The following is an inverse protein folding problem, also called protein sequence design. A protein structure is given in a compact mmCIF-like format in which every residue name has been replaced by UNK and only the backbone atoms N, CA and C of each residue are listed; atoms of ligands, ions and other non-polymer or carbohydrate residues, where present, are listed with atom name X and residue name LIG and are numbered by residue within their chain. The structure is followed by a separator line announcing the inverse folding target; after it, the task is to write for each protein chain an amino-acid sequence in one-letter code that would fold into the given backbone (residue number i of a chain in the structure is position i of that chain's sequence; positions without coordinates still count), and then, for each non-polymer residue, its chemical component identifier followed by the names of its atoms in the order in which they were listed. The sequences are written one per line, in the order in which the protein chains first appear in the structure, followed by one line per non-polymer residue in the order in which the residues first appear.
data_IF_207257726392
#
_entry.id   IF_207257726392
#
_cell.length_a   1.000
_cell.length_b   1.000
_cell.length_c   1.000
_cell.angle_alpha   90.00
_cell.angle_beta   90.00
_cell.angle_gamma   90.00
#
_symmetry.space_group_name_H-M   'P 1'
#
loop_
_entity.id
_entity.type
_entity.pdbx_description
1 polymer ?
#
# COMPACT_ATOMS: atom_id res chain seq x y z
N UNK A 1 -1.92 8.80 2.42
CA UNK A 1 -1.89 9.29 1.33
C UNK A 1 -0.77 10.10 1.31
N UNK A 2 0.30 10.61 0.84
CA UNK A 2 0.98 11.95 1.07
C UNK A 2 1.28 12.19 0.07
N UNK A 3 1.04 13.60 -0.89
CA UNK A 3 1.34 13.88 -1.95
C UNK A 3 2.45 15.21 -1.63
N UNK A 4 3.51 15.73 -2.42
CA UNK A 4 4.31 17.19 -2.74
C UNK A 4 4.84 17.29 -3.99
N UNK A 5 4.95 18.25 -3.25
CA UNK A 5 6.08 18.39 -5.16
C UNK A 5 7.18 17.53 -5.53
N UNK A 6 6.75 17.13 -7.10
CA UNK A 6 7.22 16.07 -8.08
C UNK A 6 6.05 14.78 -8.01
N UNK A 7 5.13 14.96 -7.23
CA UNK A 7 4.35 14.08 -7.11
C UNK A 7 2.95 14.06 -8.19
N UNK A 8 3.15 12.72 -9.09
CA UNK A 8 2.07 12.59 -10.33
C UNK A 8 1.07 11.79 -9.95
N UNK A 9 0.37 11.43 -11.16
CA UNK A 9 -0.53 10.63 -10.79
C UNK A 9 -2.41 11.10 -10.41
N UNK A 10 -3.42 10.15 -10.91
CA UNK A 10 -4.32 10.76 -10.65
C UNK A 10 -5.19 11.19 -9.30
N UNK A 11 -4.36 11.16 -8.53
CA UNK A 11 -4.43 11.54 -6.98
C UNK A 11 -3.77 13.12 -6.97
N UNK A 12 -2.82 13.56 -7.66
CA UNK A 12 -2.91 14.74 -8.13
C UNK A 12 -3.91 15.43 -8.34
N UNK A 13 -4.45 15.46 -9.89
CA UNK A 13 -5.66 15.48 -10.63
C UNK A 13 -6.62 15.20 -9.71
N UNK A 14 -7.02 14.41 -9.07
CA UNK A 14 -8.29 14.78 -8.04
C UNK A 14 -8.23 15.58 -6.77
N UNK A 15 -7.06 15.93 -6.31
CA UNK A 15 -6.37 17.41 -5.18
C UNK A 15 -6.43 18.54 -6.24
N UNK A 16 -6.19 18.53 -7.30
CA UNK A 16 -5.82 20.03 -8.42
C UNK A 16 -7.84 20.41 -8.64
N UNK A 17 -8.28 19.30 -8.65
CA UNK A 17 -9.86 19.21 -9.14
C UNK A 17 -10.70 19.35 -7.74
N UNK A 18 -10.14 19.34 -6.43
CA UNK A 18 -10.76 19.71 -5.08
C UNK A 18 -10.38 20.82 -4.95
N UNK A 19 -9.33 21.70 -5.36
CA UNK A 19 -8.65 22.85 -5.12
C UNK A 19 -9.31 23.83 -6.20
N UNK A 20 -9.89 23.66 -7.34
CA UNK A 20 -10.41 24.21 -8.31
C UNK A 20 -8.67 24.69 -9.08
N UNK A 21 -8.10 23.94 -9.31
CA UNK A 21 -7.23 24.03 -10.58
C UNK A 21 -7.19 23.62 -11.07
N UNK A 22 -6.53 23.16 -12.63
CA UNK A 22 -5.82 22.55 -13.53
C UNK A 22 -5.61 21.42 -13.04
N UNK A 23 -6.32 20.30 -13.80
CA UNK A 23 -5.54 19.15 -13.24
C UNK A 23 -5.11 18.09 -14.33
N UNK A 24 -3.92 18.45 -14.34
CA UNK A 24 -2.53 17.94 -15.19
C UNK A 24 -2.01 16.76 -14.71
N UNK A 25 -2.41 16.68 -13.11
CA UNK A 25 -1.54 15.59 -12.41
C UNK A 25 -0.55 15.98 -12.48
N UNK A 26 0.26 16.94 -11.89
CA UNK A 26 1.48 17.14 -11.59
C UNK A 26 1.77 18.31 -10.86
N UNK A 27 2.20 17.48 -9.53
CA UNK A 27 2.49 18.40 -8.62
C UNK A 27 3.47 19.76 -8.59
N UNK A 28 3.06 20.63 -9.41
CA UNK A 28 4.59 21.63 -9.76
C UNK A 28 4.36 22.76 -8.52
N UNK A 29 5.14 23.78 -8.53
CA UNK A 29 5.31 24.64 -8.25
C UNK A 29 3.64 25.57 -7.75
N UNK A 30 2.77 25.51 -8.65
CA UNK A 30 1.67 26.21 -9.22
C UNK A 30 0.52 25.12 -8.20
N UNK A 31 0.92 24.33 -8.17
CA UNK A 31 -0.12 23.06 -7.17
C UNK A 31 0.25 23.51 -5.35
N UNK A 32 1.83 23.06 -5.32
CA UNK A 32 2.67 23.56 -4.12
C UNK A 32 2.13 24.85 -3.51
N UNK A 33 1.92 26.13 -4.27
CA UNK A 33 0.98 27.53 -3.68
C UNK A 33 0.04 27.58 -2.82
N UNK A 34 -0.84 27.00 -4.32
CA UNK A 34 -2.43 26.40 -4.26
C UNK A 34 -2.57 26.22 -2.73
N UNK A 35 -1.84 24.67 -2.16
CA UNK A 35 -1.75 23.54 -1.42
C UNK A 35 -1.40 24.48 -0.05
N UNK A 36 -0.35 25.32 -0.22
CA UNK A 36 -0.45 25.86 1.17
C UNK A 36 -0.81 27.38 1.81
N UNK A 37 -1.64 27.88 0.51
CA UNK A 37 -2.85 28.93 0.70
C UNK A 37 -4.16 27.98 1.44
N UNK A 38 -4.10 26.81 0.88
CA UNK A 38 -5.51 26.14 1.26
C UNK A 38 -5.05 25.50 2.85
N UNK A 39 -3.94 25.29 3.25
CA UNK A 39 -3.25 25.11 4.47
C UNK A 39 -3.62 26.05 5.58
N UNK A 40 -3.41 27.27 4.72
CA UNK A 40 -3.14 28.63 6.05
C UNK A 40 -4.75 29.08 6.37
N UNK A 41 -5.70 28.60 5.03
CA UNK A 41 -6.79 29.69 5.40
C UNK A 41 -7.81 28.60 6.06
N UNK A 42 -7.10 27.50 6.05
CA UNK A 42 -8.03 26.04 7.00
C UNK A 42 -7.36 25.92 8.27
N UNK A 43 -6.11 26.70 8.83
CA UNK A 43 -5.26 26.77 10.22
C UNK A 43 -4.28 25.44 9.75
N UNK A 44 -3.90 24.74 8.99
CA UNK A 44 -3.13 23.77 8.90
C UNK A 44 -2.28 24.35 8.74
N UNK A 45 -0.88 23.22 8.88
CA UNK A 45 0.31 23.53 9.25
C UNK A 45 1.12 23.54 7.69
N UNK A 46 1.62 24.66 7.17
CA UNK A 46 1.45 25.20 5.83
C UNK A 46 3.17 24.91 4.95
N UNK A 47 3.22 23.43 5.68
CA UNK A 47 4.10 22.79 4.27
C UNK A 47 4.35 22.66 3.06
N UNK A 48 3.28 22.63 2.53
CA UNK A 48 2.88 22.35 1.22
C UNK A 48 2.80 21.29 1.11
N UNK A 49 2.66 19.85 2.26
CA UNK A 49 2.53 18.54 2.07
C UNK A 49 1.04 18.33 2.08
N UNK A 50 0.34 17.54 1.31
CA UNK A 50 -0.81 17.06 1.19
C UNK A 50 -0.83 15.52 2.10
N UNK A 51 -0.76 15.95 3.18
CA UNK A 51 -1.48 14.28 4.40
C UNK A 51 -2.11 14.15 5.06
N UNK A 52 -2.88 13.34 5.45
CA UNK A 52 -4.10 12.52 6.24
C UNK A 52 -5.11 14.02 6.81
N UNK A 53 -4.39 15.16 7.21
CA UNK A 53 -5.55 16.18 8.30
C UNK A 53 -5.50 16.64 6.76
N UNK A 54 -4.53 17.29 5.78
CA UNK A 54 -4.71 17.89 4.41
C UNK A 54 -5.92 17.52 3.71
N UNK A 55 -6.43 16.13 3.60
CA UNK A 55 -7.28 15.75 2.78
C UNK A 55 -8.61 15.64 3.32
N UNK A 56 -8.29 15.30 4.93
CA UNK A 56 -9.46 15.45 5.45
C UNK A 56 -10.07 17.02 6.03
N UNK A 57 -9.28 18.09 6.03
CA UNK A 57 -9.92 19.66 5.48
C UNK A 57 -10.58 19.95 3.86
N UNK A 58 -10.20 18.72 3.09
CA UNK A 58 -10.63 19.17 2.00
C UNK A 58 -11.49 18.38 1.20
N UNK A 59 -11.91 17.67 2.28
CA UNK A 59 -13.24 16.74 2.66
C UNK A 59 -13.43 15.93 1.46
N UNK A 60 -11.87 15.18 1.20
CA UNK A 60 -11.80 13.54 0.08
C UNK A 60 -11.50 12.81 1.64
N UNK A 61 -12.03 11.94 1.65
CA UNK A 61 -11.84 10.34 2.24
C UNK A 61 -10.46 10.04 1.46
N UNK A 62 -9.63 9.66 2.06
CA UNK A 62 -8.52 8.85 2.04
C UNK A 62 -9.03 7.79 1.29
N UNK A 63 -10.09 7.13 2.32
CA UNK A 63 -10.05 5.59 1.70
C UNK A 63 -10.92 5.48 0.81
N UNK A 64 -11.62 6.48 -0.42
CA UNK A 64 -12.41 6.91 -1.16
C UNK A 64 -10.87 6.62 -2.59
N UNK A 65 -10.13 6.90 -2.13
CA UNK A 65 -8.34 6.49 -3.35
C UNK A 65 -8.12 5.21 -3.33
N UNK A 66 -8.54 4.62 -2.10
CA UNK A 66 -8.62 2.94 -1.94
C UNK A 66 -9.59 2.32 -2.99
N UNK A 67 -10.67 3.12 -3.37
CA UNK A 67 -11.89 2.50 -4.24
C UNK A 67 -11.17 2.72 -6.04
N UNK A 68 -10.75 4.17 -6.12
CA UNK A 68 -9.95 4.07 -7.42
C UNK A 68 -9.12 3.50 -7.68
N UNK A 69 -8.60 2.44 -7.40
CA UNK A 69 -8.20 1.49 -8.00
C UNK A 69 -8.58 0.88 -9.16
N UNK A 70 -8.08 1.26 -10.60
CA UNK A 70 -8.79 1.23 -12.00
C UNK A 70 -8.77 -0.28 -12.31
N UNK A 71 -8.42 -1.55 -11.72
CA UNK A 71 -8.51 -2.92 -12.45
C UNK A 71 -8.81 -3.89 -11.04
N UNK A 72 -9.78 -3.91 -10.72
CA UNK A 72 -9.99 -5.40 -10.21
C UNK A 72 -10.13 -6.54 -11.72
N UNK A 73 -9.63 -7.67 -11.31
CA UNK A 73 -10.33 -8.58 -12.12
C UNK A 73 -10.45 -9.71 -11.82
N UNK A 74 -10.64 -10.64 -12.56
CA UNK A 74 -11.36 -12.08 -12.21
C UNK A 74 -10.62 -12.53 -12.80
N UNK A 75 -10.12 -13.67 -12.24
CA UNK A 75 -9.08 -15.09 -12.38
C UNK A 75 -10.40 -16.22 -13.42
N UNK A 76 -9.64 -17.02 -13.81
CA UNK A 76 -10.74 -17.93 -14.07
C UNK A 76 -11.37 -18.59 -13.38
N UNK A 77 -11.00 -19.12 -12.28
CA UNK A 77 -11.46 -19.93 -10.82
C UNK A 77 -12.15 -18.69 -10.17
N UNK A 78 -12.86 -17.57 -10.63
CA UNK A 78 -13.08 -16.67 -10.30
C UNK A 78 -12.94 -15.78 -9.06
N UNK A 79 -11.90 -15.94 -8.98
CA UNK A 79 -11.07 -14.96 -7.46
C UNK A 79 -11.00 -13.83 -8.48
N UNK A 80 -11.64 -12.52 -7.56
CA UNK A 80 -11.56 -10.70 -7.48
C UNK A 80 -10.31 -10.57 -7.03
N UNK A 81 -9.13 -10.05 -8.02
CA UNK A 81 -8.01 -9.44 -7.35
C UNK A 81 -8.04 -7.95 -7.63
N UNK A 82 -7.82 -7.26 -6.91
CA UNK A 82 -7.47 -5.67 -7.35
C UNK A 82 -6.08 -5.36 -7.27
N UNK A 83 -6.08 -4.16 -7.75
CA UNK A 83 -4.89 -3.91 -8.40
C UNK A 83 -4.59 -2.23 -7.87
N UNK A 84 -3.42 -2.30 -6.65
CA UNK A 84 -2.59 -1.08 -6.07
C UNK A 84 -1.33 -1.57 -6.33
N UNK A 85 -0.62 -0.82 -7.75
CA UNK A 85 0.33 -0.45 -8.17
C UNK A 85 1.49 0.21 -6.92
N UNK A 86 2.58 -0.18 -6.54
CA UNK A 86 4.22 0.43 -5.76
C UNK A 86 4.26 1.34 -7.30
N UNK A 87 5.01 2.17 -6.51
CA UNK A 87 6.06 2.90 -7.31
C UNK A 87 7.03 2.08 -7.92
N UNK A 88 6.68 2.86 -9.30
CA UNK A 88 8.18 1.87 -9.86
C UNK A 88 9.35 1.90 -9.59
N UNK A 89 9.40 2.60 -8.71
CA UNK A 89 11.19 2.56 -7.95
C UNK A 89 11.38 1.43 -6.51
N UNK A 90 9.86 0.95 -6.60
CA UNK A 90 9.80 0.08 -5.02
C UNK A 90 9.82 -1.74 -6.18
N UNK A 91 9.24 -1.75 -7.49
CA UNK A 91 9.44 -3.17 -7.82
C UNK A 91 10.61 -2.52 -9.24
N UNK A 92 11.46 -3.41 -10.01
CA UNK A 92 12.56 -3.38 -10.10
C UNK A 92 12.70 -2.77 -11.79
N UNK A 93 13.49 -1.99 -11.97
CA UNK A 93 13.89 -1.22 -13.04
C UNK A 93 14.68 -2.21 -14.06
N UNK A 94 15.78 -2.77 -13.08
CA UNK A 94 17.20 -3.42 -13.37
C UNK A 94 17.34 -4.86 -14.07
N UNK A 95 16.29 -5.49 -14.01
CA UNK A 95 16.14 -7.26 -14.00
C UNK A 95 15.35 -7.42 -15.21
N UNK A 96 14.42 -6.08 -15.44
CA UNK A 96 13.24 -7.09 -16.70
C UNK A 96 12.25 -7.64 -16.81
N UNK A 97 11.57 -8.31 -17.43
CA UNK A 97 10.88 -9.52 -17.16
C UNK A 97 11.05 -10.75 -16.19
N UNK A 98 10.20 -11.38 -15.46
CA UNK A 98 11.03 -12.64 -14.78
C UNK A 98 9.88 -13.32 -15.18
N UNK A 99 10.03 -14.75 -15.21
CA UNK A 99 9.24 -16.04 -15.16
C UNK A 99 9.33 -16.34 -13.58
N UNK A 100 8.66 -16.14 -12.81
CA UNK A 100 8.93 -17.21 -11.32
C UNK A 100 9.04 -18.33 -11.69
N UNK A 101 9.74 -19.05 -10.85
CA UNK A 101 9.87 -20.59 -10.49
C UNK A 101 9.19 -21.70 -9.68
N UNK A 102 8.55 -20.15 -8.54
CA UNK A 102 7.93 -20.06 -7.32
C UNK A 102 7.47 -18.93 -6.56
N UNK A 103 6.99 -19.31 -5.49
CA UNK A 103 6.46 -18.38 -4.95
C UNK A 103 6.61 -18.54 -3.39
N UNK A 104 7.32 -17.58 -2.67
CA UNK A 104 7.52 -17.57 -1.04
C UNK A 104 6.32 -16.70 -0.08
N UNK A 105 5.53 -17.38 0.63
CA UNK A 105 4.46 -16.86 1.71
C UNK A 105 5.02 -15.74 2.94
N UNK A 106 4.89 -15.02 2.99
CA UNK A 106 5.32 -13.36 3.98
C UNK A 106 3.84 -13.42 5.19
N UNK A 107 4.74 -13.09 6.10
CA UNK A 107 3.34 -12.30 6.91
C UNK A 107 3.59 -11.01 7.53
N UNK A 108 3.37 -10.09 7.32
CA UNK A 108 3.41 -8.79 7.86
C UNK A 108 3.56 -8.61 8.97
N UNK A 109 3.11 -9.29 9.94
CA UNK A 109 3.08 -9.20 11.60
C UNK A 109 2.49 -8.18 11.94
N UNK A 110 1.59 -7.55 11.18
CA UNK A 110 0.70 -6.29 11.37
C UNK A 110 -0.41 -5.97 11.18
N UNK A 111 -1.19 -5.21 10.10
CA UNK A 111 -1.99 -5.00 10.10
C UNK A 111 -3.00 -5.95 9.05
N UNK A 112 -4.42 -5.61 9.57
CA UNK A 112 -5.12 -7.02 8.46
C UNK A 112 -5.29 -6.26 7.23
N UNK A 113 -5.34 -5.02 7.12
CA UNK A 113 -5.60 -4.10 5.62
C UNK A 113 -4.25 -3.97 4.65
N UNK A 114 -4.38 -5.20 3.42
CA UNK A 114 -3.33 -4.92 2.87
C UNK A 114 -2.60 -3.92 1.81
N UNK A 115 -4.03 -2.85 1.81
CA UNK A 115 -3.51 -1.40 1.08
C UNK A 115 -2.76 -0.15 2.09
N UNK A 116 -3.34 -1.00 3.57
CA UNK A 116 -1.96 -0.28 4.36
C UNK A 116 -0.75 -0.55 4.31
N UNK A 117 -0.56 -1.96 4.19
CA UNK A 117 1.02 -2.39 3.99
C UNK A 117 1.74 -2.04 2.60
N UNK A 118 0.70 -1.82 1.83
CA UNK A 118 1.24 -0.93 0.39
C UNK A 118 1.96 0.44 0.68
N UNK A 119 1.32 1.23 1.04
CA UNK A 119 1.43 2.62 1.60
C UNK A 119 2.27 2.12 2.31
N UNK A 120 2.51 1.41 3.73
CA UNK A 120 3.81 1.44 4.09
C UNK A 120 5.29 0.81 3.70
N UNK A 121 5.00 0.19 2.39
CA UNK A 121 6.12 -0.02 1.04
C UNK A 121 6.72 0.87 0.57
N UNK A 122 5.90 2.09 -0.28
CA UNK A 122 6.11 2.89 -0.33
C UNK A 122 6.75 4.22 0.25
N UNK A 123 6.49 3.95 1.53
CA UNK A 123 7.37 5.24 2.77
C UNK A 123 8.13 4.38 3.41
N UNK A 124 8.84 3.31 2.59
CA UNK A 124 9.62 2.51 3.76
C UNK A 124 10.92 3.49 3.53
N UNK A 125 11.85 3.81 4.34
CA UNK A 125 12.93 3.98 4.20
C UNK A 125 14.63 3.48 4.30
N UNK A 126 13.79 2.15 4.65
CA UNK A 126 14.98 1.11 4.76
C UNK A 126 15.79 0.22 3.23
N UNK A 127 14.87 0.44 2.22
CA UNK A 127 15.65 -0.07 1.39
C UNK A 127 13.47 -0.62 0.68
N UNK A 128 14.11 -1.31 -0.60
CA UNK A 128 12.78 -1.72 -1.37
C UNK A 128 12.55 -3.10 -0.60
N UNK A 129 11.36 -2.96 -0.22
CA UNK A 129 10.34 -4.54 0.49
C UNK A 129 9.14 -4.41 -0.50
N UNK A 130 8.83 -5.09 -1.41
CA UNK A 130 7.72 -5.74 -2.23
C UNK A 130 7.19 -7.30 -2.16
N UNK A 131 6.22 -7.65 -2.21
CA UNK A 131 5.64 -9.14 -2.88
C UNK A 131 4.45 -8.52 -3.54
N UNK A 132 4.60 -9.43 -5.16
CA UNK A 132 3.39 -9.32 -5.86
C UNK A 132 2.23 -9.49 -5.40
N UNK A 133 1.76 -9.70 -4.33
CA UNK A 133 0.29 -10.24 -3.45
C UNK A 133 0.73 -9.72 -2.13
N UNK A 134 -0.30 -9.12 -1.89
CA UNK A 134 -0.58 -8.80 -0.80
C UNK A 134 -2.31 -9.53 -0.67
N UNK A 135 -2.16 -10.31 0.74
CA UNK A 135 -3.66 -10.37 1.33
C UNK A 135 -4.23 -10.43 2.23
N UNK A 136 -5.17 -9.41 2.48
CA UNK A 136 -6.06 -9.19 3.66
C UNK A 136 -6.64 -10.43 4.80
N UNK A 137 -6.08 -9.95 6.01
CA UNK A 137 -6.61 -10.91 6.97
C UNK A 137 -7.99 -10.47 7.93
N UNK A 138 -8.37 -11.41 9.12
CA UNK A 138 -8.89 -11.21 9.85
C UNK A 138 -8.51 -10.25 11.18
N UNK A 139 -9.25 -9.32 11.64
CA UNK A 139 -9.22 -8.00 12.40
C UNK A 139 -9.34 -9.26 14.04
N UNK A 140 -8.24 -9.17 14.41
CA UNK A 140 -7.55 -9.41 16.31
C UNK A 140 -9.14 -8.90 16.92
N UNK A 141 -9.86 -7.84 16.59
CA UNK A 141 -10.62 -7.62 17.82
C UNK A 141 -12.58 -7.85 17.96
N UNK A 142 -12.30 -9.14 16.61
CA UNK A 142 -13.56 -9.07 16.22
C UNK A 142 -14.39 -8.40 15.63
N UNK A 143 -13.87 -7.41 15.17
CA UNK A 143 -14.52 -6.22 14.05
C UNK A 143 -14.90 -6.74 13.07
N UNK A 144 -15.81 -6.61 12.21
CA UNK A 144 -15.90 -7.14 10.48
C UNK A 144 -14.30 -7.13 10.06
N UNK A 145 -14.14 -8.39 9.44
CA UNK A 145 -12.88 -8.43 8.59
C UNK A 145 -13.29 -7.60 7.49
N UNK A 146 -13.21 -6.40 7.38
CA UNK A 146 -13.35 -5.62 5.80
C UNK A 146 -12.39 -6.03 4.75
N UNK A 147 -11.33 -6.69 5.44
CA UNK A 147 -10.36 -6.91 4.25
C UNK A 147 -9.98 -8.77 4.39
N UNK A 148 -10.42 -8.98 5.01
CA UNK A 148 -10.17 -10.72 5.06
C UNK A 148 -10.49 -11.39 3.39
N UNK A 149 -9.69 -11.88 3.67
CA UNK A 149 -9.46 -12.32 2.36
C UNK A 149 -9.24 -11.60 0.53
N UNK A 150 -9.50 -10.51 0.98
CA UNK A 150 -9.12 -8.83 -0.18
C UNK A 150 -7.54 -9.56 -0.68
N UNK A 151 -7.46 -9.60 -2.07
CA UNK A 151 -6.27 -10.28 -2.57
C UNK A 151 -5.88 -8.79 -3.70
N UNK A 152 -4.80 -8.06 -3.31
CA UNK A 152 -4.40 -6.98 -3.87
C UNK A 152 -2.59 -7.48 -4.37
N UNK A 153 -3.24 -6.96 -6.29
CA UNK A 153 -2.12 -7.52 -7.22
C UNK A 153 -1.09 -5.49 -6.42
N UNK A 154 -0.03 -5.74 -5.87
CA UNK A 154 1.13 -5.09 -5.95
C UNK A 154 1.91 -4.22 -7.20
N UNK A 155 1.88 -4.93 -8.17
CA UNK A 155 2.95 -4.55 -9.08
C UNK A 155 2.70 -5.90 -10.61
N UNK A 156 3.00 -5.70 -11.56
CA UNK A 156 2.44 -6.98 -13.00
C UNK A 156 3.81 -7.51 -12.43
N UNK A 157 2.63 -9.62 -12.62
CA UNK A 157 3.57 -10.47 -12.59
C UNK A 157 5.06 -10.82 -12.74
N UNK A 158 4.88 -9.97 -14.09
CA UNK A 158 6.47 -9.98 -14.59
C UNK A 158 7.30 -9.10 -14.62
N UNK A 159 7.10 -8.53 -13.35
CA UNK A 159 8.37 -7.99 -12.45
C UNK A 159 8.48 -8.70 -10.92
N UNK A 160 10.24 -7.86 -10.95
CA UNK A 160 10.66 -8.54 -9.64
C UNK A 160 10.08 -7.59 -8.64
N UNK A 161 9.93 -8.48 -7.90
CA UNK A 161 9.45 -7.59 -6.09
C UNK A 161 10.89 -8.28 -5.03
N UNK A 162 10.95 -7.31 -4.47
CA UNK A 162 12.31 -7.51 -3.11
C UNK A 162 11.56 -7.82 -2.34
N UNK A 163 11.55 -9.23 -1.88
CA UNK A 163 10.54 -9.95 -0.98
C UNK A 163 12.03 -10.75 -0.32
N UNK A 164 13.06 -11.35 -0.80
CA UNK A 164 13.59 -11.90 -0.21
C UNK A 164 15.17 -11.25 -0.50
N UNK A 165 16.19 -11.67 0.52
CA UNK A 165 17.20 -10.59 0.83
C UNK A 165 18.39 -11.52 -0.68
N UNK A 166 19.49 -11.47 -0.27
CA UNK A 166 20.55 -12.07 -1.07
C UNK A 166 21.09 -12.63 0.21
N UNK A 167 21.42 -14.07 -1.16
CA UNK A 167 21.40 -15.44 -0.42
C UNK A 167 23.01 -15.60 -1.51
N UNK A 168 24.24 -15.34 -0.89
CA UNK A 168 25.35 -15.58 -1.52
C UNK A 168 25.31 -14.39 -2.33
N UNK A 169 25.61 -14.83 -3.93
CA UNK A 169 25.61 -13.83 -4.89
C UNK A 169 24.58 -14.05 -5.83
N UNK A 170 23.01 -14.63 -5.37
CA UNK A 170 22.08 -15.08 -5.88
C UNK A 170 20.98 -14.24 -5.41
N UNK A 171 20.48 -13.29 -5.74
CA UNK A 171 18.63 -12.78 -5.49
C UNK A 171 17.95 -13.74 -5.87
N UNK A 172 17.56 -14.64 -4.85
CA UNK A 172 16.72 -15.49 -4.95
C UNK A 172 15.19 -15.25 -5.57
N UNK A 173 15.18 -13.35 -4.74
CA UNK A 173 14.25 -12.97 -5.49
C UNK A 173 13.56 -12.77 -7.13
N UNK A 174 15.32 -13.23 -7.89
CA UNK A 174 15.17 -12.95 -9.40
C UNK A 174 14.25 -13.91 -10.07
N UNK A 175 14.04 -15.47 -9.55
CA UNK A 175 13.38 -16.56 -10.08
C UNK A 175 11.90 -16.88 -8.92
N UNK A 176 11.85 -15.82 -8.07
CA UNK A 176 10.52 -16.03 -7.09
C UNK A 176 9.73 -14.69 -6.97
N UNK A 177 8.31 -15.07 -7.24
CA UNK A 177 7.12 -14.38 -6.69
C UNK A 177 6.77 -14.30 -4.82
N UNK A 178 6.19 -13.46 -4.57
CA UNK A 178 6.08 -13.34 -3.00
C UNK A 178 4.64 -12.98 -3.00
N UNK A 179 4.14 -13.32 -1.92
CA UNK A 179 2.73 -13.13 -1.31
C UNK A 179 2.92 -12.67 -0.17
N UNK A 180 2.49 -11.76 0.37
CA UNK A 180 2.42 -11.19 1.96
C UNK A 180 0.86 -11.89 2.05
N UNK A 181 1.06 -12.28 3.62
CA UNK A 181 -0.22 -12.52 4.22
C UNK A 181 -0.21 -11.99 5.09
N UNK A 182 -1.01 -10.57 5.20
CA UNK A 182 -1.36 -9.45 6.54
C UNK A 182 -1.88 -10.39 7.75
N UNK A 183 -1.46 -10.38 8.34
CA UNK A 183 -1.75 -11.16 9.93
C UNK A 183 -0.79 -10.89 11.10
N UNK A 184 -1.16 -11.15 11.98
CA UNK A 184 -0.52 -10.42 13.80
C UNK A 184 0.39 -11.33 14.22
N UNK A 185 1.20 -12.54 12.77
CA UNK A 185 2.12 -13.29 13.44
C UNK A 185 1.63 -14.21 13.76
N UNK A 186 2.82 -14.77 14.72
CA UNK A 186 2.82 -15.59 15.76
C UNK A 186 1.86 -15.20 17.21
N UNK A 187 1.26 -16.17 17.26
CA UNK A 187 0.13 -15.51 18.34
C UNK A 187 1.23 -16.90 20.30
N UNK A 188 1.21 -15.88 20.93
CA UNK A 188 1.44 -17.08 22.12
C UNK A 188 0.19 -17.12 23.05
N UNK A 189 0.66 -18.84 23.57
CA UNK A 189 -0.20 -18.96 24.26
C UNK A 189 -0.31 -18.83 25.74
N UNK A 190 -1.12 -18.21 26.10
CA UNK A 190 -1.22 -18.09 27.76
C UNK A 190 -2.56 -18.36 28.49
N UNK A 191 -2.90 -19.35 29.23
CA UNK A 191 -3.64 -20.62 29.73
C UNK A 191 -4.64 -20.93 27.80
N UNK A 192 -5.61 -20.61 28.28
CA UNK A 192 -6.56 -21.29 27.24
C UNK A 192 -7.06 -20.30 26.06
N UNK A 193 -6.17 -19.13 26.03
CA UNK A 193 -6.24 -17.67 25.38
C UNK A 193 -5.00 -17.87 24.39
N UNK A 194 -5.09 -16.81 23.60
CA UNK A 194 -3.86 -16.72 22.03
C UNK A 194 -4.18 -15.21 22.63
N UNK A 195 -2.71 -14.89 22.63
CA UNK A 195 -2.56 -13.35 22.14
C UNK A 195 -1.16 -12.80 20.61
N UNK A 196 -1.55 -11.78 20.71
CA UNK A 196 -0.59 -11.79 19.24
C UNK A 196 0.61 -10.87 20.06
N UNK A 197 1.71 -10.75 18.98
CA UNK A 197 2.88 -10.05 19.46
C UNK A 197 2.61 -8.43 20.47
N UNK A 198 1.73 -7.93 19.89
CA UNK A 198 0.93 -6.68 20.75
C UNK A 198 0.28 -6.57 21.92
N UNK A 199 0.31 -8.07 22.23
CA UNK A 199 -0.56 -8.63 24.05
C UNK A 199 -1.91 -8.56 23.32
N UNK A 200 -2.71 -8.65 22.32
CA UNK A 200 -4.03 -8.28 22.18
C UNK A 200 -4.74 -9.90 22.28
N UNK A 201 -5.61 -9.99 22.48
CA UNK A 201 -6.34 -11.56 22.82
C UNK A 201 -6.98 -11.72 21.52
N UNK A 202 -6.64 -12.66 20.76
CA UNK A 202 -7.47 -13.21 19.52
C UNK A 202 -8.77 -14.49 20.20
N UNK A 203 -9.31 -13.74 19.78
CA UNK A 203 -10.54 -14.01 20.02
C UNK A 203 -11.37 -15.35 18.58
N UNK A 204 -11.68 -16.29 19.17
CA UNK A 204 -11.96 -17.51 18.11
C UNK A 204 -13.62 -16.89 17.77
#
# INVERSE_FOLDING_TARGET
MLLKKGSRGEEVKQLQKALGIGADGIFGSGTEAVVKKFQKDNGLAVDGLVGPGTWEAIGIDTDSFEAASETEYTTKDGLVIDRQYLDKNEYVRDYGKIEPLGFFIHHTAGWDNPYATIRSWNNDKRGRVATQYCIGGTNVKGKEAKHDGVVVECFPNNYLGWHLGKVGKFAISKMSGGVELNNFGYLTKKGDKYYTYVNTEVKK
#
